data_IF_124526837770
#
_entry.id   IF_124526837770
#
_cell.length_a   1.000
_cell.length_b   1.000
_cell.length_c   1.000
_cell.angle_alpha   90.00
_cell.angle_beta   90.00
_cell.angle_gamma   90.00
#
_symmetry.space_group_name_H-M   'P 1'
#
loop_
_entity.id
_entity.type
_entity.pdbx_description
1 polymer ?
#
# COMPACT_ATOMS: atom_id res chain seq x y z
N UNK A 1 -13.61 -16.69 -11.07
CA UNK A 1 -12.78 -15.34 -11.31
C UNK A 1 -11.93 -15.46 -10.20
N UNK A 2 -10.41 -15.37 -10.65
CA UNK A 2 -9.35 -14.74 -9.87
C UNK A 2 -9.53 -13.64 -8.79
N UNK A 3 -9.79 -13.58 -7.76
CA UNK A 3 -9.86 -12.70 -6.80
C UNK A 3 -8.42 -12.29 -6.82
N UNK A 4 -7.84 -11.04 -7.18
CA UNK A 4 -6.59 -10.25 -7.34
C UNK A 4 -6.81 -9.22 -6.47
N UNK A 5 -8.08 -8.69 -6.01
CA UNK A 5 -7.90 -7.39 -4.96
C UNK A 5 -8.53 -8.19 -3.57
N UNK A 6 -8.47 -7.33 -2.89
CA UNK A 6 -8.90 -7.36 -1.16
C UNK A 6 -10.00 -6.57 -1.19
N UNK A 7 -10.40 -6.81 -0.05
CA UNK A 7 -11.67 -5.56 0.60
C UNK A 7 -10.63 -4.92 0.69
N UNK A 8 -11.61 -3.73 1.03
CA UNK A 8 -11.07 -2.40 1.54
C UNK A 8 -10.66 -2.97 3.11
N UNK A 9 -9.41 -1.79 3.41
CA UNK A 9 -8.81 -1.98 4.17
C UNK A 9 -8.61 -0.55 4.97
N UNK A 10 -8.85 -0.41 6.56
CA UNK A 10 -8.99 0.49 7.16
C UNK A 10 -7.55 1.17 7.96
N UNK A 11 -6.59 2.17 7.62
CA UNK A 11 -5.81 2.59 7.92
C UNK A 11 -5.90 3.56 9.51
N UNK A 12 -6.82 4.11 10.01
CA UNK A 12 -7.39 4.49 10.77
C UNK A 12 -6.75 5.83 10.51
N UNK A 13 -6.26 6.68 11.46
CA UNK A 13 -5.89 7.64 12.16
C UNK A 13 -4.37 7.65 11.52
N UNK A 14 -3.79 6.72 11.04
CA UNK A 14 -2.12 6.86 10.69
C UNK A 14 -1.87 6.91 9.66
N UNK A 15 -0.49 7.37 9.13
CA UNK A 15 0.36 7.51 8.33
C UNK A 15 0.44 6.69 7.03
N UNK A 16 -0.19 6.05 6.86
CA UNK A 16 0.37 4.08 6.28
C UNK A 16 -0.15 4.22 4.87
N UNK A 17 -0.94 5.26 4.27
CA UNK A 17 -1.24 4.76 3.25
C UNK A 17 -0.76 4.05 1.47
N UNK A 18 0.80 4.61 1.97
CA UNK A 18 1.73 3.86 0.84
C UNK A 18 1.69 2.78 1.12
N UNK A 19 2.42 2.06 2.82
CA UNK A 19 2.42 0.83 2.75
C UNK A 19 1.02 -0.29 2.79
N UNK A 20 -0.23 0.33 2.74
CA UNK A 20 -1.42 0.20 2.37
C UNK A 20 -1.18 -0.52 0.94
N UNK A 21 -0.84 0.71 -0.56
CA UNK A 21 -1.02 0.44 -1.49
C UNK A 21 -0.14 -0.41 -1.66
N UNK A 22 1.43 -0.18 -1.02
CA UNK A 22 2.61 -1.10 -1.60
C UNK A 22 2.00 -2.85 -1.24
N UNK A 23 1.49 -2.81 -0.07
CA UNK A 23 0.79 -4.52 0.34
C UNK A 23 -0.41 -4.90 -0.84
N UNK A 24 -1.10 -3.96 -1.01
CA UNK A 24 -2.08 -4.29 -1.87
C UNK A 24 -1.69 -5.05 -3.74
N UNK A 25 -0.09 -4.16 -3.85
CA UNK A 25 0.20 -3.59 -5.33
C UNK A 25 1.09 -5.25 -5.51
N UNK A 26 1.76 -5.75 -4.15
CA UNK A 26 2.10 -7.08 -4.37
C UNK A 26 1.74 -8.06 -3.99
N UNK A 27 0.52 -7.90 -3.22
CA UNK A 27 -0.66 -9.60 -3.16
C UNK A 27 -1.58 -9.32 -4.40
N UNK A 28 -2.15 -8.65 -5.08
CA UNK A 28 -2.86 -8.37 -6.08
C UNK A 28 -1.47 -9.38 -7.36
N UNK A 29 0.06 -8.82 -7.39
CA UNK A 29 0.65 -9.28 -8.73
C UNK A 29 1.55 -11.03 -8.21
N UNK A 30 0.89 -11.36 -6.77
CA UNK A 30 1.76 -12.34 -6.51
C UNK A 30 0.28 -13.44 -6.74
N UNK A 31 -0.86 -12.85 -6.97
CA UNK A 31 -2.01 -14.05 -7.60
C UNK A 31 -1.93 -13.92 -9.38
N UNK A 32 -1.67 -12.79 -9.97
CA UNK A 32 -1.64 -12.86 -11.40
C UNK A 32 -0.22 -13.17 -11.71
N UNK A 33 0.44 -13.89 -10.92
CA UNK A 33 1.89 -14.34 -11.66
C UNK A 33 1.44 -15.76 -10.89
N UNK A 34 0.64 -16.52 -10.07
CA UNK A 34 0.94 -17.78 -9.61
C UNK A 34 1.22 -18.36 -8.36
N UNK A 35 1.73 -16.86 -7.52
CA UNK A 35 2.25 -17.39 -6.18
C UNK A 35 1.38 -17.11 -5.19
N UNK A 36 0.19 -16.84 -5.90
CA UNK A 36 -1.24 -16.73 -4.78
C UNK A 36 -2.41 -17.52 -5.10
N UNK A 37 -2.42 -18.09 -4.86
CA UNK A 37 -3.94 -18.79 -5.48
C UNK A 37 -5.02 -17.86 -5.63
N UNK A 38 -5.03 -17.26 -4.29
CA UNK A 38 -6.22 -16.33 -3.87
C UNK A 38 -5.33 -14.97 -3.04
N UNK A 39 -5.96 -13.88 -3.13
CA UNK A 39 -5.70 -12.73 -2.87
C UNK A 39 -5.41 -12.83 -1.01
N UNK A 40 -4.01 -12.25 -0.59
CA UNK A 40 -3.87 -12.37 0.93
C UNK A 40 -3.00 -11.22 1.32
N UNK A 41 -3.50 -10.29 2.16
CA UNK A 41 -2.66 -8.90 2.52
C UNK A 41 -1.41 -9.66 2.88
N UNK A 42 -0.24 -8.43 2.25
CA UNK A 42 0.90 -8.02 3.10
C UNK A 42 0.93 -8.18 4.68
N UNK A 43 1.92 -7.87 4.75
CA UNK A 43 1.84 -7.14 6.67
C UNK A 43 2.50 -5.90 6.21
N UNK A 44 1.29 -4.79 6.26
CA UNK A 44 1.90 -2.92 6.76
C UNK A 44 2.45 -3.00 7.80
N UNK A 45 2.70 -3.72 8.89
CA UNK A 45 3.23 -3.11 9.96
C UNK A 45 4.45 -3.56 9.63
N UNK A 46 4.67 -4.60 8.98
CA UNK A 46 6.57 -5.09 9.05
C UNK A 46 7.03 -3.93 7.60
N UNK A 47 6.80 -3.17 6.75
CA UNK A 47 7.27 -2.42 6.26
C UNK A 47 7.34 -0.97 6.46
N UNK A 48 6.15 -0.82 7.39
CA UNK A 48 6.20 0.84 8.21
C UNK A 48 7.42 0.70 9.63
N UNK A 49 7.99 -0.93 9.82
CA UNK A 49 8.78 -1.03 10.85
C UNK A 49 10.49 -0.91 10.62
N UNK A 50 10.59 -1.16 9.11
CA UNK A 50 11.57 -1.32 8.31
C UNK A 50 11.86 -0.82 6.82
N UNK A 51 10.84 -0.23 6.46
CA UNK A 51 11.66 0.68 5.50
C UNK A 51 12.42 2.06 5.47
N UNK A 52 12.16 2.62 7.04
CA UNK A 52 13.06 3.42 7.44
C UNK A 52 12.92 3.60 8.96
N UNK A 53 14.34 3.07 9.12
CA UNK A 53 14.53 2.89 10.57
C UNK A 53 15.01 4.45 11.44
N UNK A 54 15.45 5.00 10.35
CA UNK A 54 15.59 6.26 10.89
C UNK A 54 14.47 7.35 11.68
N UNK A 55 13.72 7.19 10.54
CA UNK A 55 12.22 8.03 10.84
C UNK A 55 11.45 6.93 11.88
N UNK A 56 11.71 6.06 12.02
CA UNK A 56 11.57 5.02 12.97
C UNK A 56 11.82 5.78 14.43
N UNK A 57 13.04 5.41 14.21
CA UNK A 57 13.65 5.64 16.09
C UNK A 57 13.44 7.27 16.30
N UNK A 58 13.09 8.14 15.70
CA UNK A 58 13.10 9.63 16.15
C UNK A 58 11.65 9.78 16.67
N UNK A 59 10.71 8.81 16.51
CA UNK A 59 9.58 8.75 16.67
C UNK A 59 9.13 8.34 18.55
N UNK A 60 9.01 8.93 19.68
CA UNK A 60 8.80 8.78 20.74
C UNK A 60 7.05 9.69 21.31
N UNK A 61 6.29 8.53 22.55
CA UNK A 61 5.11 8.90 22.50
C UNK A 61 4.08 8.26 22.02
N UNK A 62 3.90 6.74 21.61
CA UNK A 62 2.40 6.54 21.75
C UNK A 62 2.09 6.02 20.46
N UNK A 63 2.62 7.20 19.31
CA UNK A 63 2.83 7.07 18.14
C UNK A 63 3.88 6.76 17.44
N UNK A 64 4.00 5.53 16.62
CA UNK A 64 5.18 5.34 15.55
C UNK A 64 5.08 5.15 14.26
N UNK A 65 3.82 5.22 13.81
CA UNK A 65 3.75 5.30 12.08
C UNK A 65 4.24 7.14 11.55
N UNK A 66 4.80 7.09 10.32
CA UNK A 66 5.27 8.03 9.92
C UNK A 66 5.02 8.20 8.54
N UNK A 67 4.55 9.71 7.53
CA UNK A 67 4.72 9.79 6.37
C UNK A 67 5.93 9.04 5.88
N UNK A 68 5.44 8.05 4.85
CA UNK A 68 6.59 7.64 3.97
C UNK A 68 6.53 7.63 2.38
N UNK A 69 7.21 8.35 1.63
CA UNK A 69 6.39 8.52 0.24
C UNK A 69 6.80 6.93 -0.63
N UNK A 70 5.73 6.80 -1.52
CA UNK A 70 6.16 5.36 -2.20
C UNK A 70 6.87 5.20 -2.53
N UNK A 71 8.04 6.03 -3.13
CA UNK A 71 8.86 5.25 -3.73
C UNK A 71 10.43 4.76 -2.84
N UNK A 72 10.25 5.42 -1.63
CA UNK A 72 11.04 4.65 -0.41
C UNK A 72 10.64 3.42 0.18
N UNK A 73 9.44 3.16 0.21
CA UNK A 73 8.19 2.08 0.54
C UNK A 73 8.79 0.66 -0.37
N UNK A 74 8.22 1.05 -1.56
CA UNK A 74 9.05 0.66 -3.01
C UNK A 74 10.50 -0.31 -2.51
N UNK A 75 11.53 1.01 -2.83
CA UNK A 75 12.48 0.17 -2.22
C UNK A 75 13.37 -0.17 -1.84
N UNK A 76 12.83 -0.38 -0.04
CA UNK A 76 12.68 -0.96 0.66
C UNK A 76 12.27 -2.76 0.39
N UNK A 77 11.08 -2.63 -0.34
CA UNK A 77 10.50 -4.08 -0.98
C UNK A 77 11.29 -4.52 -2.19
N UNK A 78 11.73 -3.78 -2.35
CA UNK A 78 12.35 -4.66 -3.66
C UNK A 78 14.51 -4.81 -3.52
N UNK A 79 14.71 -4.04 -2.01
CA UNK A 79 15.98 -4.40 -1.42
C UNK A 79 16.14 -5.51 0.10
N UNK A 80 14.59 -5.33 0.37
CA UNK A 80 14.35 -6.15 1.40
C UNK A 80 14.87 -7.86 0.91
N UNK A 81 15.69 -8.09 1.55
CA UNK A 81 16.23 -9.91 1.45
C UNK A 81 15.55 -10.78 2.04
N UNK A 82 15.05 -10.74 2.88
CA UNK A 82 13.99 -11.62 3.61
C UNK A 82 12.31 -10.79 3.22
N UNK A 83 12.19 -10.01 2.47
CA UNK A 83 10.68 -10.07 1.95
C UNK A 83 9.75 -9.54 3.05
N UNK A 84 8.81 -9.37 2.48
CA UNK A 84 7.63 -8.62 3.43
C UNK A 84 6.44 -9.72 3.41
N UNK A 85 5.83 -10.20 4.59
CA UNK A 85 5.48 -11.49 4.84
C UNK A 85 3.81 -11.60 4.82
N UNK A 86 2.98 -12.40 4.45
CA UNK A 86 1.30 -12.17 5.02
C UNK A 86 1.60 -11.51 6.09
N UNK A 87 0.09 -10.23 6.31
CA UNK A 87 -0.61 -9.78 7.02
C UNK A 87 -0.83 -10.79 8.39
N UNK A 88 -0.85 -10.65 9.59
CA UNK A 88 -1.24 -11.54 11.07
C UNK A 88 -3.02 -11.00 11.05
N UNK A 89 -3.52 -11.88 11.66
CA UNK A 89 -5.08 -11.73 11.80
C UNK A 89 -5.45 -10.35 12.57
N UNK A 90 -4.62 -10.13 13.22
CA UNK A 90 -4.75 -8.42 13.76
C UNK A 90 -5.05 -7.40 13.26
N UNK A 91 -3.30 -7.70 11.81
CA UNK A 91 -3.69 -6.53 11.35
C UNK A 91 -5.13 -6.19 10.49
N UNK A 92 -5.72 -7.63 10.03
CA UNK A 92 -6.76 -7.38 9.46
C UNK A 92 -8.21 -7.22 10.31
N UNK A 93 -7.92 -7.07 11.38
CA UNK A 93 -9.67 -7.06 12.54
C UNK A 93 -9.36 -5.96 12.67
N UNK A 94 -8.89 -4.50 12.05
CA UNK A 94 -9.04 -3.29 12.48
C UNK A 94 -8.28 -2.62 13.75
N UNK A 95 -7.72 -3.54 14.86
CA UNK A 95 -7.33 -3.03 15.93
C UNK A 95 -5.84 -2.85 15.76
N UNK A 96 -5.31 -2.48 14.81
CA UNK A 96 -3.82 -2.44 14.71
C UNK A 96 -3.59 -0.43 15.61
N UNK A 97 -2.24 -1.08 16.19
CA UNK A 97 -1.16 -0.65 16.93
C UNK A 97 0.13 -0.28 16.57
N UNK A 98 0.07 1.08 15.95
CA UNK A 98 1.70 1.10 15.23
C UNK A 98 2.98 0.98 16.70
N UNK A 99 2.19 0.74 17.97
CA UNK A 99 3.44 0.19 18.41
C UNK A 99 4.14 -1.08 18.65
N UNK A 100 3.32 -1.98 18.13
CA UNK A 100 3.17 -3.54 17.86
C UNK A 100 4.91 -4.07 17.93
N UNK A 101 5.45 -4.73 18.42
CA UNK A 101 6.58 -5.40 17.68
C UNK A 101 6.11 -6.39 16.98
N UNK A 102 7.19 -6.26 15.86
CA UNK A 102 7.18 -7.39 14.70
C UNK A 102 8.39 -7.57 14.50
N UNK A 103 8.28 -9.31 14.45
CA UNK A 103 9.58 -10.06 14.01
C UNK A 103 8.80 -11.19 12.72
N UNK A 104 9.85 -11.48 11.69
CA UNK A 104 9.84 -12.63 10.46
C UNK A 104 9.92 -13.80 11.75
N UNK A 105 9.07 -15.13 11.56
CA UNK A 105 9.37 -16.64 11.59
C UNK A 105 9.64 -17.12 10.60
N UNK A 106 10.68 -17.95 11.17
CA UNK A 106 11.35 -18.69 9.98
C UNK A 106 10.04 -19.59 9.31
N UNK A 107 10.71 -20.40 8.12
CA UNK A 107 9.54 -20.34 7.53
C UNK A 107 8.18 -19.91 6.40
N UNK A 108 8.07 -18.75 7.39
CA UNK A 108 6.87 -17.96 7.02
C UNK A 108 7.30 -17.37 5.22
N UNK A 109 5.80 -17.35 4.24
CA UNK A 109 5.62 -17.19 3.54
C UNK A 109 6.51 -15.49 2.78
N UNK A 110 6.93 -15.09 2.31
CA UNK A 110 7.46 -13.76 2.31
C UNK A 110 7.53 -13.09 0.83
N UNK A 111 7.05 -12.13 0.43
CA UNK A 111 7.09 -11.30 -0.98
C UNK A 111 7.95 -10.50 -1.27
N UNK A 112 9.06 -10.29 -2.41
CA UNK A 112 9.60 -9.35 -2.95
C UNK A 112 9.11 -8.45 -4.41
N UNK A 113 9.58 -7.58 -4.35
CA UNK A 113 9.63 -6.72 -5.78
C UNK A 113 11.01 -6.87 -6.52
N UNK A 114 10.85 -7.54 -7.71
CA UNK A 114 12.14 -7.87 -8.50
C UNK A 114 12.29 -6.89 -9.29
N UNK A 115 11.08 -6.12 -9.45
CA UNK A 115 11.44 -4.85 -10.89
C UNK A 115 10.03 -4.31 -10.46
N UNK A 116 10.39 -2.87 -10.36
CA UNK A 116 9.27 -1.90 -10.67
C UNK A 116 9.73 -1.06 -11.63
N UNK A 117 7.86 -0.89 -12.71
CA UNK A 117 8.04 -0.17 -13.62
C UNK A 117 7.09 1.13 -13.39
N UNK A 118 7.70 1.98 -13.81
CA UNK A 118 7.43 3.52 -13.56
C UNK A 118 6.25 3.37 -15.19
N UNK A 119 5.12 4.53 -14.85
CA UNK A 119 4.60 5.18 -16.23
C UNK A 119 4.43 6.59 -16.00
N UNK A 120 4.82 6.96 -17.18
CA UNK A 120 4.94 8.30 -17.34
C UNK A 120 3.62 9.12 -17.70
N UNK A 121 3.11 8.58 -18.19
CA UNK A 121 1.73 8.99 -18.54
C UNK A 121 0.10 7.72 -17.92
N UNK A 122 -0.44 8.73 -17.98
CA UNK A 122 -1.75 8.45 -17.11
C UNK A 122 -2.45 6.89 -18.36
N UNK A 123 -2.40 7.18 -19.71
CA UNK A 123 -2.62 6.19 -20.70
C UNK A 123 -2.02 4.79 -20.82
N UNK A 124 -0.68 4.96 -20.57
CA UNK A 124 0.60 3.96 -20.45
C UNK A 124 -0.15 3.18 -18.82
N UNK A 125 -0.31 3.55 -17.65
CA UNK A 125 -1.06 3.42 -16.57
C UNK A 125 -2.04 2.38 -16.63
N UNK A 126 -3.08 3.33 -17.57
CA UNK A 126 -4.57 2.90 -17.94
C UNK A 126 -4.44 1.30 -18.76
N UNK A 127 -3.65 1.73 -19.90
CA UNK A 127 -2.72 0.20 -20.41
C UNK A 127 -2.58 -0.76 -19.07
N UNK A 128 -2.03 -0.46 -18.74
CA UNK A 128 -1.50 -1.50 -17.99
C UNK A 128 -2.55 -1.77 -17.11
N UNK A 129 -3.53 -1.60 -16.60
CA UNK A 129 -3.87 -1.47 -15.61
C UNK A 129 -5.56 -2.66 -16.06
N UNK A 130 -5.93 -2.66 -17.53
CA UNK A 130 -6.50 -4.10 -17.95
C UNK A 130 -6.23 -5.10 -17.34
N UNK A 131 -4.72 -5.59 -17.13
CA UNK A 131 -4.16 -6.69 -16.83
C UNK A 131 -3.61 -6.96 -15.44
N UNK A 132 -3.03 -5.80 -14.56
CA UNK A 132 -2.56 -5.85 -13.57
C UNK A 132 -3.23 -4.28 -12.85
N UNK A 133 -2.78 -4.06 -11.07
CA UNK A 133 -3.47 -2.86 -10.44
C UNK A 133 -2.31 -2.20 -10.76
N UNK A 134 -2.48 -1.22 -10.33
CA UNK A 134 -1.30 0.37 -10.61
C UNK A 134 -1.79 1.11 -9.56
N UNK A 135 -0.38 1.39 -8.60
CA UNK A 135 -0.68 1.82 -7.50
C UNK A 135 -0.46 3.73 -8.15
N UNK A 136 -0.80 4.30 -7.49
CA UNK A 136 -1.03 5.99 -7.85
C UNK A 136 -0.89 6.82 -6.60
N UNK A 137 -0.67 8.06 -6.92
CA UNK A 137 -0.11 8.83 -5.62
C UNK A 137 -1.56 9.93 -6.38
N UNK A 138 -2.07 10.14 -5.69
CA UNK A 138 -3.70 10.89 -5.77
C UNK A 138 -3.95 12.15 -5.13
N UNK A 139 -4.05 13.67 -6.12
CA UNK A 139 -4.04 15.04 -5.04
C UNK A 139 -5.43 14.55 -5.08
N UNK A 140 -5.43 15.36 -3.50
CA UNK A 140 -6.76 15.16 -2.96
C UNK A 140 -7.01 16.72 -2.75
N UNK A 141 -8.18 16.67 -3.51
CA UNK A 141 -8.73 18.68 -3.19
C UNK A 141 -9.83 18.13 -2.23
N UNK A 142 -10.23 19.32 -1.63
CA UNK A 142 -11.99 19.88 -1.11
C UNK A 142 -12.42 18.42 -1.99
N UNK A 143 -13.67 17.92 -0.93
CA UNK A 143 -14.74 17.21 -1.62
C UNK A 143 -14.15 15.63 -2.14
N UNK A 144 -12.73 15.34 -2.26
CA UNK A 144 -12.69 13.98 -3.12
C UNK A 144 -13.01 12.77 -2.09
N UNK A 145 -13.50 12.81 -1.04
CA UNK A 145 -13.72 11.64 -0.08
C UNK A 145 -15.21 11.82 0.05
N UNK A 146 -16.05 12.33 -0.51
CA UNK A 146 -17.81 12.76 -0.82
C UNK A 146 -17.93 11.65 -1.55
N UNK A 147 -19.25 11.08 -1.51
CA UNK A 147 -20.45 9.70 -2.24
C UNK A 147 -20.44 10.22 -3.54
N UNK A 148 -19.71 9.64 -4.51
CA UNK A 148 -20.01 9.93 -5.84
C UNK A 148 -18.68 9.72 -6.88
N UNK A 149 -19.17 10.45 -7.95
CA UNK A 149 -17.77 10.23 -9.03
C UNK A 149 -16.73 11.71 -8.84
N UNK A 150 -15.60 11.90 -7.84
CA UNK A 150 -14.98 12.63 -8.13
C UNK A 150 -14.30 12.89 -9.51
N UNK A 151 -14.57 14.52 -9.67
CA UNK A 151 -14.04 15.16 -11.34
C UNK A 151 -12.93 16.11 -10.85
N UNK A 152 -12.15 16.02 -9.77
CA UNK A 152 -11.19 17.02 -9.24
C UNK A 152 -12.06 18.58 -8.82
N UNK A 153 -10.78 19.36 -9.47
CA UNK A 153 -10.79 20.63 -8.80
C UNK A 153 -12.22 21.35 -9.41
N UNK A 154 -12.82 21.96 -8.54
CA UNK A 154 -13.80 23.04 -8.67
C UNK A 154 -12.95 23.96 -8.51
N UNK A 155 -13.48 25.28 -9.26
CA UNK A 155 -12.28 26.79 -9.61
C UNK A 155 -11.76 27.32 -8.18
N UNK A 156 -12.11 26.48 -6.88
CA UNK A 156 -11.83 27.21 -5.59
C UNK A 156 -11.49 26.31 -4.39
N UNK A 157 -11.44 25.15 -5.43
CA UNK A 157 -11.15 23.58 -4.03
C UNK A 157 -9.48 23.85 -3.67
N UNK A 158 -9.42 23.75 -2.51
CA UNK A 158 -8.17 23.70 -2.02
C UNK A 158 -7.24 22.14 -2.08
N UNK A 159 -6.66 22.15 -1.81
CA UNK A 159 -5.10 20.84 -2.13
C UNK A 159 -5.18 20.52 -0.29
N UNK A 160 -5.77 19.67 -0.26
CA UNK A 160 -5.78 18.86 1.34
C UNK A 160 -4.43 17.88 1.70
N UNK A 161 -4.63 16.99 0.73
CA UNK A 161 -2.81 16.80 0.20
C UNK A 161 -2.80 15.37 -0.28
N UNK A 162 -1.64 14.44 -0.20
CA UNK A 162 -1.39 13.76 -1.29
C UNK A 162 -1.73 12.44 -0.30
N UNK A 163 -2.32 11.01 -1.04
CA UNK A 163 -2.57 9.87 -1.09
C UNK A 163 -2.47 9.11 -1.80
N UNK A 164 -1.79 7.39 -1.54
CA UNK A 164 -1.38 6.53 -2.34
C UNK A 164 -2.42 5.73 -2.18
N UNK A 165 -3.22 5.44 -3.50
CA UNK A 165 -3.65 4.89 -3.55
C UNK A 165 -3.55 3.01 -4.66
N UNK A 166 -4.56 2.33 -4.74
CA UNK A 166 -4.45 1.58 -5.53
C UNK A 166 -5.95 1.67 -6.62
N UNK A 167 -5.41 1.73 -8.00
CA UNK A 167 -6.40 1.60 -9.28
C UNK A 167 -6.68 0.24 -9.55
N UNK A 168 -7.90 0.02 -9.63
CA UNK A 168 -8.23 -1.37 -9.96
C UNK A 168 -9.45 -1.40 -11.46
N UNK A 169 -8.95 -1.89 -12.14
CA UNK A 169 -10.05 -2.05 -12.97
C UNK A 169 -11.23 -2.68 -12.74
N UNK A 170 -12.42 -2.16 -12.59
CA UNK A 170 -13.93 -3.04 -12.54
C UNK A 170 -14.08 -3.55 -13.43
N UNK A 171 -14.29 -4.90 -13.66
CA UNK A 171 -14.66 -6.21 -14.73
C UNK A 171 -15.83 -6.75 -14.36
#
# INVERSE_FOLDING_TARGET
MTKVAGGIRNKGDHYMCCFYALCDLISSSAVLHGQLETYKPLSQIFIFRYADPADFAIRKKGHYCYECDFYTALKFAKESTSGIPLAYKYEMAGKFKCAIKWKIKSGELTFQIKEVYKYETLEQALERLKTHTVAASLLCYEGWDDEGLYSGLTEKACLEGIHEVIMLACV
#
